data_IF_445314611179
#
_entry.id   IF_445314611179
#
_cell.length_a   1.000
_cell.length_b   1.000
_cell.length_c   1.000
_cell.angle_alpha   90.00
_cell.angle_beta   90.00
_cell.angle_gamma   90.00
#
_symmetry.space_group_name_H-M   'P 1'
#
loop_
_entity.id
_entity.type
_entity.pdbx_description
1 polymer ?
#
# COMPACT_ATOMS: atom_id res chain seq x y z
N UNK A 1 -9.00 11.21 11.02
CA UNK A 1 -10.03 11.28 9.59
C UNK A 1 -8.94 11.76 8.80
N UNK A 2 -8.91 10.68 8.08
CA UNK A 2 -8.05 10.96 6.73
C UNK A 2 -8.71 11.05 5.94
N UNK A 3 -8.18 11.99 4.77
CA UNK A 3 -9.16 12.80 3.60
C UNK A 3 -9.22 11.66 2.67
N UNK A 4 -10.04 11.99 1.75
CA UNK A 4 -10.24 10.82 0.89
C UNK A 4 -8.81 11.03 -0.43
N UNK A 5 -8.36 12.15 -0.60
CA UNK A 5 -7.33 12.67 -1.21
C UNK A 5 -6.09 12.22 -0.78
N UNK A 6 -6.12 12.25 0.72
CA UNK A 6 -4.96 11.45 0.91
C UNK A 6 -4.23 10.21 0.23
N UNK A 7 -5.67 9.19 0.27
CA UNK A 7 -5.37 7.58 0.32
C UNK A 7 -4.88 7.50 -1.38
N UNK A 8 -6.07 8.58 -2.26
CA UNK A 8 -5.49 9.10 -3.37
C UNK A 8 -4.15 9.35 -3.94
N UNK A 9 -3.30 9.71 -3.27
CA UNK A 9 -1.91 10.09 -3.27
C UNK A 9 -1.01 9.00 -3.44
N UNK A 10 -1.37 7.87 -2.60
CA UNK A 10 -0.87 6.59 -2.22
C UNK A 10 -0.95 5.88 -3.72
N UNK A 11 -2.18 5.67 -3.56
CA UNK A 11 -2.59 5.12 -4.96
C UNK A 11 -1.71 5.39 -6.10
N UNK A 12 -1.66 6.93 -6.71
CA UNK A 12 -0.81 7.20 -7.50
C UNK A 12 0.94 6.96 -7.30
N UNK A 13 1.36 7.23 -6.65
CA UNK A 13 2.54 6.74 -6.07
C UNK A 13 3.07 5.19 -6.42
N UNK A 14 1.87 4.55 -6.01
CA UNK A 14 2.34 3.00 -5.55
C UNK A 14 2.27 2.44 -7.17
N UNK A 15 1.26 3.22 -7.94
CA UNK A 15 1.11 3.48 -9.56
C UNK A 15 2.09 3.30 -10.22
N UNK A 16 3.04 4.62 -9.84
CA UNK A 16 4.51 4.56 -10.50
C UNK A 16 5.34 3.70 -10.36
N UNK A 17 5.46 2.91 -9.17
CA UNK A 17 6.44 1.42 -8.98
C UNK A 17 6.21 0.43 -9.77
N UNK A 18 4.68 0.23 -9.85
CA UNK A 18 4.08 -0.86 -11.27
C UNK A 18 5.06 -0.50 -12.77
N UNK A 19 4.74 0.91 -12.99
CA UNK A 19 5.13 1.42 -13.94
C UNK A 19 6.22 1.46 -14.73
N UNK A 20 7.20 2.20 -13.33
CA UNK A 20 8.85 1.59 -13.06
C UNK A 20 9.21 0.07 -13.67
N UNK A 21 8.86 -0.44 -13.62
CA UNK A 21 9.41 -1.96 -14.02
C UNK A 21 10.48 -2.46 -12.47
N UNK A 22 9.81 -1.98 -11.64
CA UNK A 22 10.86 -2.37 -10.28
C UNK A 22 10.38 -3.49 -9.74
N UNK A 23 10.89 -4.39 -9.46
CA UNK A 23 10.52 -5.50 -8.65
C UNK A 23 10.43 -5.56 -7.39
N UNK A 24 9.48 -5.96 -6.89
CA UNK A 24 8.95 -6.46 -5.22
C UNK A 24 8.67 -7.24 -5.52
N UNK A 25 9.02 -8.79 -4.52
CA UNK A 25 8.68 -10.11 -4.45
C UNK A 25 7.36 -9.90 -3.93
N UNK A 26 6.18 -11.17 -3.72
CA UNK A 26 4.98 -10.85 -2.79
C UNK A 26 5.64 -11.32 -1.88
N UNK A 27 6.67 -11.75 -1.71
CA UNK A 27 6.98 -12.13 0.03
C UNK A 27 7.68 -11.25 0.62
N UNK A 28 8.62 -10.37 0.07
CA UNK A 28 8.95 -9.48 0.95
C UNK A 28 8.00 -8.38 1.13
N UNK A 29 6.86 -8.36 0.13
CA UNK A 29 6.22 -6.88 0.39
C UNK A 29 5.24 -7.83 1.71
N UNK A 30 4.77 -9.36 1.68
CA UNK A 30 3.92 -9.68 2.65
C UNK A 30 4.55 -9.63 4.03
N UNK A 31 5.91 -10.09 3.96
CA UNK A 31 6.54 -10.04 5.38
C UNK A 31 6.89 -8.20 6.22
N UNK A 32 6.78 -7.61 5.30
CA UNK A 32 6.85 -6.10 5.49
C UNK A 32 5.87 -5.16 5.99
N UNK A 33 4.00 -5.95 5.09
CA UNK A 33 3.10 -5.60 5.72
C UNK A 33 2.82 -6.73 7.34
N UNK A 34 3.23 -7.62 7.35
CA UNK A 34 3.21 -8.04 8.53
C UNK A 34 3.47 -7.79 9.93
N UNK A 35 4.64 -7.06 9.61
CA UNK A 35 5.93 -6.33 10.31
C UNK A 35 5.67 -4.46 10.72
N UNK A 36 4.09 -4.18 9.56
CA UNK A 36 3.54 -3.05 9.88
C UNK A 36 5.09 -2.46 9.83
N UNK A 37 5.80 -2.51 8.61
CA UNK A 37 6.65 -1.66 7.55
C UNK A 37 6.93 -1.66 6.44
N UNK A 38 5.49 -1.58 5.43
CA UNK A 38 5.25 -2.16 4.09
C UNK A 38 6.01 -0.45 3.71
N UNK A 39 5.50 0.47 4.12
CA UNK A 39 5.40 2.17 3.82
C UNK A 39 7.00 2.30 4.13
N UNK A 40 8.00 2.01 5.22
CA UNK A 40 9.42 2.02 5.55
C UNK A 40 10.00 1.59 4.43
N UNK A 41 9.31 0.32 4.30
CA UNK A 41 10.01 -0.42 2.89
C UNK A 41 10.18 0.45 1.71
N UNK A 42 9.27 0.28 1.55
CA UNK A 42 8.75 1.27 0.45
C UNK A 42 9.65 2.66 -0.37
N UNK A 43 9.85 3.18 0.97
CA UNK A 43 10.27 4.91 0.89
C UNK A 43 11.80 4.45 0.88
N UNK A 44 12.36 3.35 1.68
CA UNK A 44 13.67 3.09 1.32
C UNK A 44 13.83 2.71 0.22
N UNK A 45 13.58 1.23 -0.44
CA UNK A 45 13.64 0.69 -1.61
C UNK A 45 13.34 1.68 -3.10
N UNK A 46 12.21 2.62 -2.73
CA UNK A 46 11.90 3.23 -3.75
C UNK A 46 11.27 4.30 -3.66
N UNK A 47 12.00 5.19 -2.72
CA UNK A 47 11.75 6.51 -2.27
C UNK A 47 12.11 8.05 -3.65
N UNK A 48 13.22 7.36 -4.67
CA UNK A 48 13.44 7.93 -5.61
C UNK A 48 11.96 8.27 -6.31
N UNK A 49 11.35 7.34 -6.50
CA UNK A 49 9.92 6.95 -7.46
C UNK A 49 9.01 7.34 -6.79
N UNK A 50 8.26 7.15 -5.59
CA UNK A 50 7.53 7.74 -4.83
C UNK A 50 7.89 8.68 -3.92
N UNK A 51 6.70 9.56 -3.61
CA UNK A 51 6.87 10.31 -2.99
C UNK A 51 5.67 9.94 -1.66
N UNK A 52 6.57 9.48 -0.42
CA UNK A 52 5.89 8.86 0.65
C UNK A 52 5.82 9.96 1.70
N UNK A 53 6.12 11.35 1.72
CA UNK A 53 6.09 12.47 2.59
C UNK A 53 4.80 12.52 3.22
N UNK A 54 4.15 12.29 2.34
CA UNK A 54 2.78 12.89 3.19
C UNK A 54 2.16 12.04 3.58
N UNK A 55 2.15 10.60 4.24
CA UNK A 55 1.91 9.72 4.79
C UNK A 55 2.83 9.85 5.81
N UNK A 56 4.00 9.50 5.34
CA UNK A 56 5.01 10.38 6.37
C UNK A 56 5.38 11.10 7.87
N UNK A 57 4.53 12.37 6.89
CA UNK A 57 3.90 13.30 7.81
C UNK A 57 2.94 13.49 8.67
N UNK A 58 2.14 12.18 8.81
CA UNK A 58 1.01 11.71 9.28
C UNK A 58 0.90 10.30 9.98
N UNK A 59 1.23 10.55 11.18
CA UNK A 59 1.46 9.51 11.61
C UNK A 59 0.82 8.25 11.80
N UNK A 60 -0.57 8.93 12.38
CA UNK A 60 -2.04 8.01 12.18
C UNK A 60 -2.59 7.59 11.12
N UNK A 61 -1.97 8.00 9.86
CA UNK A 61 -2.20 7.69 8.68
C UNK A 61 -2.07 6.18 8.74
N UNK A 62 -0.09 6.90 8.81
CA UNK A 62 0.73 5.74 8.47
C UNK A 62 0.35 4.55 9.18
N UNK A 63 0.02 4.59 10.69
CA UNK A 63 -0.10 3.52 11.55
C UNK A 63 -1.70 2.56 10.99
N UNK A 64 -2.69 3.32 10.76
CA UNK A 64 -3.59 3.32 9.77
C UNK A 64 -3.54 2.30 8.71
N UNK A 65 -3.30 2.71 7.27
CA UNK A 65 -2.31 1.75 6.39
C UNK A 65 -1.79 0.53 6.77
N UNK A 66 -0.84 0.84 7.34
CA UNK A 66 0.15 -0.34 7.67
C UNK A 66 -0.69 -1.45 8.75
N UNK A 67 -1.73 -1.05 9.67
CA UNK A 67 -2.71 -2.04 9.92
C UNK A 67 -3.24 -2.63 9.23
N UNK A 68 -4.29 -2.16 8.01
CA UNK A 68 -4.91 -2.29 6.74
C UNK A 68 -4.17 -3.24 6.04
N UNK A 69 -2.75 -3.14 5.78
CA UNK A 69 -1.90 -3.70 4.96
C UNK A 69 -1.75 -5.07 5.81
N UNK A 70 -1.15 -5.31 6.96
CA UNK A 70 -0.80 -6.58 7.87
C UNK A 70 -2.53 -6.90 7.89
N UNK A 71 -3.55 -6.58 7.66
CA UNK A 71 -4.74 -7.35 8.21
C UNK A 71 -5.39 -7.70 6.94
N UNK A 72 -4.53 -7.68 5.69
CA UNK A 72 -4.99 -7.71 4.20
C UNK A 72 -3.90 -8.94 3.77
N UNK A 73 -3.03 -9.07 4.42
CA UNK A 73 -1.54 -10.10 4.33
C UNK A 73 -2.32 -11.25 5.25
N UNK A 74 -2.83 -11.16 6.59
CA UNK A 74 -2.51 -11.79 7.56
C UNK A 74 -4.22 -12.30 7.65
N UNK A 75 -5.07 -12.11 6.86
CA UNK A 75 -6.16 -12.90 6.52
C UNK A 75 -6.28 -13.40 5.07
N UNK A 76 -6.41 -14.59 5.41
CA UNK A 76 -6.23 -15.99 4.08
C UNK A 76 -5.46 -14.89 2.63
N UNK A 77 -4.63 -14.78 1.94
CA UNK A 77 -4.30 -13.48 0.91
C UNK A 77 -5.51 -14.24 0.25
N UNK A 78 -6.46 -13.29 -0.78
CA UNK A 78 -7.70 -14.09 -1.69
C UNK A 78 -6.20 -13.67 -2.67
N UNK A 79 -6.43 -15.22 -3.43
CA UNK A 79 -5.88 -15.45 -4.71
C UNK A 79 -6.70 -14.92 -5.56
N UNK A 80 -7.47 -13.98 -5.14
CA UNK A 80 -8.69 -13.03 -6.17
C UNK A 80 -7.67 -11.66 -6.68
N UNK A 81 -6.87 -11.21 -5.25
CA UNK A 81 -6.20 -10.29 -5.74
C UNK A 81 -5.12 -9.55 -6.59
N UNK A 82 -4.74 -11.11 -7.26
CA UNK A 82 -3.99 -10.73 -8.31
C UNK A 82 -1.79 -11.03 -7.53
N UNK A 83 -1.84 -10.99 -6.34
CA UNK A 83 -1.08 -10.85 -5.34
C UNK A 83 0.10 -11.80 -5.73
N UNK A 84 -0.14 -13.18 -6.84
CA UNK A 84 0.51 -14.25 -6.71
C UNK A 84 1.77 -13.53 -7.64
N UNK A 85 2.57 -12.89 -8.26
CA UNK A 85 2.94 -12.64 -9.23
C UNK A 85 4.12 -11.24 -8.79
N UNK A 86 3.14 -10.66 -8.59
CA UNK A 86 3.56 -8.75 -7.98
C UNK A 86 3.44 -8.15 -6.66
N UNK A 87 3.92 -8.09 -5.83
CA UNK A 87 3.59 -8.04 -4.36
C UNK A 87 3.08 -6.40 -4.43
N UNK A 88 3.34 -5.48 -5.33
CA UNK A 88 2.99 -4.40 -5.73
C UNK A 88 1.65 -3.45 -6.15
N UNK A 89 1.61 -4.77 -7.01
CA UNK A 89 0.05 -4.89 -8.03
C UNK A 89 -0.45 -5.53 -7.11
N UNK A 90 -0.68 -6.03 -6.12
CA UNK A 90 -1.64 -6.73 -5.18
C UNK A 90 -1.68 -5.50 -4.44
N UNK A 91 -1.03 -4.75 -3.85
CA UNK A 91 -0.89 -3.28 -2.94
C UNK A 91 -2.03 -2.77 -3.34
N UNK A 92 -1.80 -2.49 -4.70
CA UNK A 92 -2.55 -1.14 -5.54
C UNK A 92 -3.95 -1.48 -5.42
N UNK A 93 -4.32 -2.69 -6.05
CA UNK A 93 -5.59 -3.41 -5.64
C UNK A 93 -6.68 -3.27 -4.25
N UNK A 94 -5.65 -3.24 -3.33
CA UNK A 94 -6.39 -3.46 -2.13
C UNK A 94 -6.41 -1.67 -1.55
N UNK A 95 -5.60 -0.52 -1.62
CA UNK A 95 -5.56 0.39 -1.62
C UNK A 95 -6.76 1.01 -2.20
N UNK A 96 -6.80 0.49 -3.40
CA UNK A 96 -7.95 0.86 -4.24
C UNK A 96 -9.08 0.74 -3.69
N UNK A 97 -9.59 -0.81 -3.08
CA UNK A 97 -10.87 -1.12 -2.02
C UNK A 97 -10.61 -0.26 -1.19
N UNK A 98 -9.71 0.47 -0.39
CA UNK A 98 -9.98 1.06 0.73
C UNK A 98 -10.56 2.24 0.69
N UNK A 99 -9.86 3.26 -0.34
CA UNK A 99 -10.45 4.36 -1.31
C UNK A 99 -12.04 4.35 -1.37
N UNK A 100 -11.93 3.12 -2.06
CA UNK A 100 -13.16 2.86 -2.64
C UNK A 100 -14.58 2.44 -1.44
N UNK A 101 -14.22 1.80 -0.56
CA UNK A 101 -15.50 1.95 0.63
C UNK A 101 -15.07 3.14 1.60
N UNK A 102 -14.05 4.11 1.81
CA UNK A 102 -14.25 5.28 2.50
C UNK A 102 -15.41 6.18 1.34
N UNK A 103 -14.60 6.32 0.18
CA UNK A 103 -16.01 6.65 -0.64
C UNK A 103 -17.45 6.23 -0.94
N UNK A 104 -17.64 5.29 -0.63
CA UNK A 104 -19.15 4.96 -0.52
C UNK A 104 -19.87 4.82 0.84
N UNK A 105 -19.01 5.17 2.13
CA UNK A 105 -19.92 5.28 2.87
C UNK A 105 -19.95 7.09 3.40
N UNK A 106 -19.60 7.95 2.46
CA UNK A 106 -19.93 9.29 2.48
C UNK A 106 -20.76 9.44 1.58
#
# INVERSE_FOLDING_TARGET
MSQPSDYVEIQYEVAKLIDSNKELTTEEFVKAAREERAISMLDSQFGDIVDLSLIKSQPGLMEEIEEELSAAVGGNPPKEYGIMENGLAGYVVHLTELVDKEHQMD
#
